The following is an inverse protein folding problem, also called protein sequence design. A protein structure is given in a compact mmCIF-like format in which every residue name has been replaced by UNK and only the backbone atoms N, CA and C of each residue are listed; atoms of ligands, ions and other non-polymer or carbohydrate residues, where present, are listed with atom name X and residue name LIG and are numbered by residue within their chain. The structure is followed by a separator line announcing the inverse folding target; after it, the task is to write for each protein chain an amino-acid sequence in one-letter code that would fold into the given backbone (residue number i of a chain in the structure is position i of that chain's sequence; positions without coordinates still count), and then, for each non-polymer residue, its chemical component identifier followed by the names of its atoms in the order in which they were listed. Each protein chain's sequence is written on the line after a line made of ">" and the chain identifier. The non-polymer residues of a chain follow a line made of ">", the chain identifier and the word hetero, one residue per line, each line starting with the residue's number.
data_IF_522142355861
#
_entry.id   IF_522142355861
#
_cell.length_a   1.000
_cell.length_b   1.000
_cell.length_c   1.000
_cell.angle_alpha   90.00
_cell.angle_beta   90.00
_cell.angle_gamma   90.00
#
_symmetry.space_group_name_H-M   'P 1'
#
loop_
_entity.id
_entity.type
_entity.pdbx_description
1 polymer ?
#
# COMPACT_ATOMS: atom_id res chain seq x y z
N UNK A 1 -24.76 23.33 12.56
CA UNK A 1 -23.61 24.32 11.96
C UNK A 1 -21.78 23.42 12.08
N UNK A 2 -21.57 22.28 11.54
CA UNK A 2 -20.97 21.58 11.11
C UNK A 2 -20.58 21.23 10.20
N UNK A 3 -20.85 21.66 9.07
CA UNK A 3 -20.73 21.22 7.85
C UNK A 3 -19.29 21.93 7.18
N UNK A 4 -18.83 22.81 7.18
CA UNK A 4 -17.62 23.60 6.67
C UNK A 4 -16.25 22.72 6.82
N UNK A 5 -16.13 22.51 8.32
CA UNK A 5 -14.78 22.19 8.51
C UNK A 5 -14.31 20.65 7.53
N UNK A 6 -14.91 20.26 7.29
CA UNK A 6 -15.04 18.44 6.81
C UNK A 6 -14.30 19.09 5.13
N UNK A 7 -14.93 19.73 4.72
CA UNK A 7 -14.54 20.24 3.34
C UNK A 7 -13.29 20.82 3.00
N UNK A 8 -12.70 21.93 4.26
CA UNK A 8 -11.55 22.22 4.02
C UNK A 8 -10.25 21.27 4.16
N UNK A 9 -10.55 19.90 5.22
CA UNK A 9 -9.69 19.10 5.46
C UNK A 9 -9.08 18.24 3.93
N UNK A 10 -10.42 18.01 3.56
CA UNK A 10 -10.53 16.83 2.55
C UNK A 10 -10.02 17.52 0.98
N UNK A 11 -9.68 19.06 0.96
CA UNK A 11 -8.97 19.42 -0.17
C UNK A 11 -7.44 19.46 0.30
N UNK A 12 -7.15 19.82 1.49
CA UNK A 12 -5.92 19.23 2.41
C UNK A 12 -5.01 18.17 2.00
N UNK A 13 -6.26 17.18 2.25
CA UNK A 13 -5.66 15.64 1.64
C UNK A 13 -5.75 15.41 0.72
N UNK A 14 -5.90 15.87 -0.51
CA UNK A 14 -6.41 15.42 -1.74
C UNK A 14 -5.29 16.96 -2.55
N UNK A 15 -4.73 17.71 -2.22
CA UNK A 15 -3.37 18.31 -2.15
C UNK A 15 -2.13 17.43 -2.52
N UNK A 16 -2.32 16.41 -1.23
CA UNK A 16 -1.29 14.83 -1.06
C UNK A 16 -1.47 13.80 -1.80
N UNK A 17 -2.49 13.91 -2.12
CA UNK A 17 -2.63 12.24 -3.25
C UNK A 17 -2.19 12.62 -4.32
N UNK A 18 -1.39 11.89 -5.40
CA UNK A 18 -0.86 11.42 -6.40
C UNK A 18 -1.94 11.84 -7.72
N UNK A 19 -1.42 12.56 -8.75
CA UNK A 19 -2.75 12.70 -9.75
C UNK A 19 -2.48 11.36 -10.32
N UNK A 20 -3.74 11.10 -11.08
CA UNK A 20 -3.56 10.03 -11.73
C UNK A 20 -3.51 10.88 -13.60
N UNK A 21 -2.52 9.53 -13.67
CA UNK A 21 -1.99 9.92 -15.15
C UNK A 21 -2.14 8.74 -15.64
N UNK A 22 -2.98 9.02 -17.44
CA UNK A 22 -3.17 7.93 -18.10
C UNK A 22 -2.08 7.33 -19.00
N UNK A 23 -0.62 6.92 -19.05
CA UNK A 23 0.48 6.93 -19.52
C UNK A 23 0.04 6.73 -21.32
N UNK A 24 0.52 7.42 -22.16
CA UNK A 24 0.77 7.70 -23.71
C UNK A 24 1.04 6.19 -24.09
N UNK A 25 1.07 6.16 -25.14
CA UNK A 25 1.75 4.75 -25.86
C UNK A 25 2.65 5.02 -26.24
N UNK A 26 3.23 6.12 -26.88
CA UNK A 26 4.48 7.00 -27.34
C UNK A 26 4.81 8.35 -25.81
N UNK A 27 5.88 8.17 -26.24
CA UNK A 27 6.83 9.40 -25.23
C UNK A 27 7.89 9.35 -24.69
N UNK A 28 8.77 9.49 -23.87
CA UNK A 28 9.86 9.89 -22.77
C UNK A 28 8.90 10.59 -21.51
N UNK A 29 8.62 9.74 -20.49
CA UNK A 29 8.16 9.88 -19.48
C UNK A 29 8.65 10.69 -18.13
N UNK A 30 8.14 11.76 -18.41
CA UNK A 30 8.77 13.33 -17.25
C UNK A 30 8.92 12.45 -16.31
N UNK A 31 10.46 12.19 -15.66
CA UNK A 31 10.05 11.63 -14.21
C UNK A 31 9.41 12.73 -13.44
N UNK A 32 9.60 13.86 -13.51
CA UNK A 32 8.76 14.79 -12.45
C UNK A 32 7.31 14.49 -11.97
N UNK A 33 6.63 14.25 -13.47
CA UNK A 33 5.29 13.41 -13.36
C UNK A 33 4.87 11.82 -12.93
N UNK A 34 6.22 11.29 -13.41
CA UNK A 34 6.23 9.74 -12.79
C UNK A 34 6.11 9.59 -10.88
N UNK A 35 7.15 10.74 -10.42
CA UNK A 35 7.35 10.78 -9.24
C UNK A 35 5.79 11.50 -8.33
N UNK A 36 5.03 11.78 -8.96
CA UNK A 36 4.07 12.53 -8.33
C UNK A 36 2.65 12.07 -8.49
N UNK A 37 2.63 11.20 -9.71
CA UNK A 37 1.54 10.56 -10.47
C UNK A 37 1.31 8.80 -10.38
N UNK A 38 0.13 8.38 -9.75
CA UNK A 38 -0.13 6.75 -10.28
C UNK A 38 -0.46 7.09 -12.00
N UNK A 39 0.57 5.98 -12.30
CA UNK A 39 0.44 6.09 -13.82
C UNK A 39 -0.26 4.39 -14.16
N UNK A 40 -1.10 4.54 -15.09
CA UNK A 40 -2.22 3.78 -15.31
C UNK A 40 -1.36 2.76 -16.77
N UNK A 41 -1.42 1.79 -17.12
CA UNK A 41 -1.05 1.09 -17.56
C UNK A 41 -1.59 1.64 -18.68
N UNK A 42 -1.40 1.74 -20.39
CA UNK A 42 -1.94 1.66 -21.59
C UNK A 42 -2.68 0.53 -21.70
N UNK A 43 -2.58 -1.22 -21.24
CA UNK A 43 -3.39 -2.01 -21.28
C UNK A 43 -4.61 -2.54 -20.15
N UNK A 44 -5.21 -1.29 -19.64
CA UNK A 44 -6.01 -1.37 -18.19
C UNK A 44 -7.59 -1.88 -19.10
N UNK A 45 -7.86 -2.58 -18.32
CA UNK A 45 -8.87 -3.18 -18.58
C UNK A 45 -9.24 -4.74 -20.13
N UNK A 46 -8.03 -4.73 -20.74
CA UNK A 46 -7.79 -5.40 -22.28
C UNK A 46 -7.47 -7.04 -20.85
N UNK A 47 -8.24 -7.81 -22.16
CA UNK A 47 -8.13 -9.50 -21.72
C UNK A 47 -8.26 -9.70 -20.51
N UNK A 48 -9.46 -9.41 -19.97
CA UNK A 48 -9.65 -9.61 -18.63
C UNK A 48 -8.76 -9.13 -17.74
N UNK A 49 -8.27 -8.24 -17.92
CA UNK A 49 -6.81 -7.86 -17.02
C UNK A 49 -8.07 -6.88 -16.03
N UNK A 50 -9.06 -6.44 -15.85
CA UNK A 50 -9.90 -5.61 -15.38
C UNK A 50 -10.04 -5.39 -13.83
N UNK A 51 -9.92 -6.86 -13.35
CA UNK A 51 -10.07 -6.74 -11.58
C UNK A 51 -8.60 -6.41 -11.59
N UNK A 52 -7.95 -6.66 -12.54
CA UNK A 52 -6.29 -6.88 -11.61
C UNK A 52 -5.65 -5.37 -11.78
N UNK A 53 -6.14 -4.76 -12.73
CA UNK A 53 -5.83 -3.48 -12.90
C UNK A 53 -6.35 -2.34 -11.93
N UNK A 54 -7.43 -2.60 -11.67
CA UNK A 54 -8.65 -1.79 -9.91
C UNK A 54 -7.85 -2.39 -9.14
N UNK A 55 -7.59 -3.08 -9.00
CA UNK A 55 -6.72 -3.78 -7.69
C UNK A 55 -5.10 -2.88 -7.39
N UNK A 56 -4.92 -3.07 -8.95
CA UNK A 56 -3.41 -2.03 -8.56
C UNK A 56 -3.27 -0.56 -8.47
N UNK A 57 -4.41 -0.33 -9.39
CA UNK A 57 -4.58 1.08 -8.91
C UNK A 57 -5.23 1.43 -7.55
N UNK A 58 -6.04 0.91 -6.85
CA UNK A 58 -6.36 0.72 -5.66
C UNK A 58 -5.23 0.94 -4.73
N UNK A 59 -4.40 -0.39 -4.88
CA UNK A 59 -2.98 -0.38 -4.31
C UNK A 59 -2.25 0.73 -3.91
N UNK A 60 -2.25 1.17 -5.43
CA UNK A 60 -1.04 2.82 -5.29
C UNK A 60 -1.94 3.71 -4.40
N UNK A 61 -3.21 3.71 -4.94
CA UNK A 61 -4.07 4.63 -4.21
C UNK A 61 -3.82 4.59 -2.15
N UNK A 62 -4.43 3.29 -1.69
CA UNK A 62 -3.85 3.17 -0.44
C UNK A 62 -2.47 3.04 -0.16
N UNK A 63 -1.31 2.71 -1.10
CA UNK A 63 -0.36 2.94 -0.81
C UNK A 63 0.41 4.55 0.01
N UNK A 64 -0.06 5.46 -1.13
CA UNK A 64 0.11 7.01 -1.12
C UNK A 64 -0.46 7.75 0.45
N UNK A 65 -1.96 6.57 0.50
CA UNK A 65 -2.84 7.46 1.66
C UNK A 65 -2.12 6.36 2.91
N UNK A 66 -1.39 5.79 3.30
CA UNK A 66 -0.92 5.38 4.33
C UNK A 66 0.59 5.34 4.39
N UNK A 67 1.01 5.84 3.67
CA UNK A 67 2.18 6.66 3.48
C UNK A 67 3.61 5.56 3.66
N UNK A 68 3.19 4.43 2.49
CA UNK A 68 3.99 3.73 1.69
C UNK A 68 4.87 4.17 0.38
N UNK A 69 5.93 3.79 0.32
CA UNK A 69 6.61 4.16 -1.29
C UNK A 69 5.78 3.57 -2.38
N UNK A 70 5.37 4.31 -2.97
CA UNK A 70 4.37 4.60 -4.39
C UNK A 70 5.08 4.56 -5.88
N UNK A 71 4.41 3.79 -6.77
CA UNK A 71 5.19 4.63 -8.22
C UNK A 71 6.44 4.09 -8.39
N UNK A 72 7.44 5.17 -8.47
CA UNK A 72 9.11 5.03 -8.85
C UNK A 72 9.46 4.97 -7.42
N UNK A 73 8.74 5.74 -6.21
CA UNK A 73 9.51 6.01 -5.36
C UNK A 73 10.10 4.33 -4.63
N UNK A 74 10.99 3.90 -4.89
CA UNK A 74 11.42 2.76 -4.50
C UNK A 74 11.68 2.98 -3.01
N UNK A 75 11.20 3.15 -2.02
CA UNK A 75 11.48 3.24 -0.39
C UNK A 75 11.62 2.17 0.35
N UNK A 76 12.75 0.91 -0.43
CA UNK A 76 12.73 -0.04 -0.26
C UNK A 76 14.67 -0.39 -0.45
N UNK A 77 14.75 0.62 -1.65
CA UNK A 77 16.01 0.04 -2.20
C UNK A 77 15.72 -1.39 -3.34
N UNK A 78 16.70 -2.13 -3.95
CA UNK A 78 16.57 -3.17 -5.11
C UNK A 78 15.93 -4.18 -4.37
N UNK A 79 15.80 -4.11 -2.86
CA UNK A 79 15.44 -5.34 -1.96
C UNK A 79 14.21 -5.05 -1.33
N UNK A 80 13.13 -3.96 -1.33
CA UNK A 80 11.94 -4.05 -1.19
C UNK A 80 12.10 -3.81 0.76
N UNK A 81 10.98 -3.54 1.50
CA UNK A 81 10.79 -3.43 2.66
C UNK A 81 9.83 -4.57 3.44
N UNK A 82 9.83 -4.74 4.95
CA UNK A 82 8.91 -5.58 5.50
C UNK A 82 7.97 -4.51 6.30
N UNK A 83 6.88 -4.77 6.44
CA UNK A 83 5.45 -4.04 6.72
C UNK A 83 4.90 -5.09 7.57
N UNK A 84 5.28 -6.13 7.94
CA UNK A 84 4.89 -7.00 8.85
C UNK A 84 4.74 -6.23 10.42
N UNK A 85 4.29 -6.33 11.34
CA UNK A 85 3.44 -5.83 12.48
C UNK A 85 3.20 -4.45 12.86
N UNK A 86 3.00 -3.78 11.32
CA UNK A 86 2.54 -2.17 11.14
C UNK A 86 1.04 -1.84 11.02
N UNK A 87 0.77 -1.00 11.44
CA UNK A 87 -0.47 -0.50 11.79
C UNK A 87 -1.02 -0.32 10.10
N UNK A 88 -0.22 0.49 9.05
CA UNK A 88 -0.55 0.97 8.14
C UNK A 88 -0.85 0.10 6.94
N UNK A 89 -0.21 -1.12 7.69
CA UNK A 89 -0.54 -2.27 6.30
C UNK A 89 -1.77 -2.66 6.21
N UNK A 90 -2.15 -3.04 7.58
CA UNK A 90 -4.12 -3.47 7.63
C UNK A 90 -4.17 -2.39 7.30
N UNK A 91 -4.17 -1.09 7.31
CA UNK A 91 -5.10 0.04 7.11
C UNK A 91 -4.98 0.37 5.35
N UNK A 92 -3.77 -0.46 4.82
CA UNK A 92 -3.62 -0.24 3.39
C UNK A 92 -4.12 -1.51 2.66
N UNK A 93 -4.43 -2.37 3.42
CA UNK A 93 -5.15 -3.66 3.01
C UNK A 93 -6.80 -3.82 2.90
N UNK A 94 -7.04 -2.65 3.51
CA UNK A 94 -8.82 -2.49 3.81
C UNK A 94 -8.61 -1.61 2.49
N UNK A 95 -8.25 -0.21 2.61
CA UNK A 95 -8.42 0.35 1.39
C UNK A 95 -8.42 -0.44 -0.03
N UNK A 96 -7.42 -1.30 -0.17
CA UNK A 96 -7.01 -1.86 -1.21
C UNK A 96 -8.43 -3.34 -1.63
N UNK A 97 -8.89 -3.69 -0.06
CA UNK A 97 -10.61 -4.25 -0.28
C UNK A 97 -11.55 -3.58 -0.39
N UNK A 98 -11.62 -2.41 -0.28
CA UNK A 98 -12.91 -1.57 -0.93
C UNK A 98 -12.87 -1.72 -2.20
N UNK A 99 -12.12 -1.79 -3.16
CA UNK A 99 -12.83 -2.35 -4.47
C UNK A 99 -12.59 -3.75 -5.17
N UNK A 100 -11.55 -4.26 -4.29
CA UNK A 100 -11.02 -6.33 -4.71
C UNK A 100 -10.27 -6.38 -3.47
N UNK A 101 -10.58 -7.94 -3.23
CA UNK A 101 -10.18 -8.63 -2.42
C UNK A 101 -8.76 -8.41 -2.18
N UNK A 102 -7.87 -8.34 -1.12
CA UNK A 102 -6.75 -8.16 -0.89
C UNK A 102 -5.89 -9.36 -1.19
N UNK A 103 -4.98 -9.79 -1.29
CA UNK A 103 -4.39 -10.74 -1.90
C UNK A 103 -2.83 -10.87 -1.11
N UNK A 104 -2.03 -12.18 -0.41
CA UNK A 104 -1.15 -12.29 0.10
C UNK A 104 -0.03 -11.95 -0.95
N UNK A 105 0.79 -11.58 0.05
CA UNK A 105 2.70 -10.88 -0.98
C UNK A 105 2.73 -12.41 -1.09
N UNK A 106 3.77 -11.87 -2.12
CA UNK A 106 4.52 -13.32 -2.65
C UNK A 106 6.36 -12.84 -3.18
N UNK A 107 6.70 -14.02 -2.80
CA UNK A 107 8.24 -13.37 -3.39
C UNK A 107 8.69 -13.71 -5.13
N UNK A 108 9.67 -13.04 -5.60
CA UNK A 108 10.27 -13.22 -6.44
C UNK A 108 12.09 -13.29 -6.70
N UNK A 109 12.37 -14.46 -7.33
CA UNK A 109 14.13 -14.14 -7.16
C UNK A 109 14.72 -13.44 -7.94
N UNK A 110 15.29 -12.51 -7.82
CA UNK A 110 15.83 -11.54 -8.85
C UNK A 110 17.51 -11.64 -8.45
N UNK A 111 17.65 -11.72 -9.55
CA UNK A 111 19.60 -11.69 -10.16
C UNK A 111 19.85 -10.23 -9.85
N UNK A 112 20.68 -9.66 -9.63
CA UNK A 112 21.46 -8.54 -9.12
C UNK A 112 22.59 -8.50 -9.71
N UNK A 113 23.19 -7.52 -10.27
CA UNK A 113 25.07 -7.44 -10.41
C UNK A 113 25.31 -6.78 -9.23
N UNK A 114 26.18 -7.12 -8.18
CA UNK A 114 26.69 -6.66 -7.46
C UNK A 114 28.28 -5.58 -7.81
N UNK A 115 28.42 -4.18 -6.83
CA UNK A 115 30.10 -3.45 -7.85
C UNK A 115 31.31 -4.02 -7.97
N UNK A 116 31.04 -5.56 -7.61
CA UNK A 116 31.74 -6.20 -7.83
C UNK A 116 31.90 -7.41 -8.84
N UNK A 117 30.65 -6.73 -9.63
CA UNK A 117 30.67 -7.71 -10.83
C UNK A 117 30.22 -8.98 -10.61
N UNK A 118 29.76 -9.83 -9.47
CA UNK A 118 29.55 -10.86 -9.48
C UNK A 118 27.54 -10.66 -9.38
N UNK A 119 27.29 -11.94 -9.60
CA UNK A 119 25.43 -11.77 -9.54
C UNK A 119 24.94 -12.64 -8.26
N UNK A 120 24.17 -11.74 -7.75
CA UNK A 120 23.54 -12.36 -6.26
C UNK A 120 22.12 -12.69 -6.50
N UNK A 121 21.54 -13.89 -6.42
CA UNK A 121 20.27 -14.13 -6.61
C UNK A 121 19.43 -13.52 -4.96
N UNK A 122 18.65 -12.46 -5.03
CA UNK A 122 17.34 -12.42 -3.96
C UNK A 122 16.09 -12.46 -4.26
N UNK A 123 15.97 -12.84 -2.92
CA UNK A 123 14.13 -12.69 -2.81
C UNK A 123 13.64 -11.51 -2.46
N UNK A 124 12.87 -11.03 -3.47
CA UNK A 124 12.30 -9.61 -3.87
C UNK A 124 10.68 -9.69 -3.43
N UNK A 125 10.23 -8.87 -2.55
CA UNK A 125 8.39 -9.28 -2.05
C UNK A 125 8.07 -8.45 -3.51
N UNK A 126 7.14 -8.79 -3.82
CA UNK A 126 6.28 -8.95 -4.75
C UNK A 126 4.28 -8.59 -4.14
N UNK A 127 4.09 -7.62 -3.69
CA UNK A 127 2.84 -7.96 -3.51
C UNK A 127 2.16 -6.22 -4.42
N UNK A 128 0.31 -6.09 -4.01
CA UNK A 128 0.18 -4.47 -4.64
C UNK A 128 0.80 -3.51 -4.33
N UNK A 129 0.90 -3.84 -3.45
CA UNK A 129 1.62 -2.51 -2.60
C UNK A 129 3.28 -1.93 -2.90
N UNK A 130 3.70 -3.03 -4.16
CA UNK A 130 4.96 -3.19 -4.79
C UNK A 130 5.95 -3.97 -4.26
N UNK A 131 7.19 -3.56 -3.43
CA UNK A 131 8.02 -4.54 -3.13
C UNK A 131 8.08 -4.46 -1.69
N UNK A 132 7.10 -4.08 -1.12
CA UNK A 132 6.53 -4.48 0.53
C UNK A 132 6.42 -5.76 0.66
N UNK A 133 6.79 -6.42 1.55
CA UNK A 133 6.30 -7.48 2.46
C UNK A 133 5.33 -7.58 3.56
N UNK A 134 4.20 -8.59 3.92
CA UNK A 134 3.33 -8.40 5.10
C UNK A 134 3.29 -9.76 5.10
N UNK A 135 2.67 -9.80 6.42
CA UNK A 135 2.09 -11.33 6.66
C UNK A 135 0.58 -11.54 6.48
N UNK A 136 0.26 -13.03 6.77
CA UNK A 136 -1.12 -13.29 6.62
C UNK A 136 -1.93 -12.75 7.79
N UNK A 137 -1.45 -12.31 8.87
CA UNK A 137 -1.88 -11.62 9.99
C UNK A 137 -2.31 -10.26 9.29
N UNK A 138 -1.48 -9.37 8.96
CA UNK A 138 -2.07 -7.64 8.43
C UNK A 138 -3.23 -8.11 7.13
N UNK A 139 -3.13 -8.97 6.26
CA UNK A 139 -4.38 -9.79 5.43
C UNK A 139 -5.89 -10.14 6.25
N UNK A 140 -5.49 -11.16 7.14
CA UNK A 140 -6.57 -11.54 8.39
C UNK A 140 -7.20 -10.42 8.47
N UNK A 141 -6.55 -9.30 9.57
CA UNK A 141 -7.10 -8.48 10.11
C UNK A 141 -7.78 -7.20 9.00
N UNK A 142 -7.36 -6.94 7.79
CA UNK A 142 -8.14 -6.63 6.77
C UNK A 142 -9.09 -7.08 6.41
N UNK A 143 -9.14 -8.20 5.88
CA UNK A 143 -10.28 -9.25 5.65
C UNK A 143 -11.82 -9.09 6.75
N UNK A 144 -11.24 -9.09 7.96
CA UNK A 144 -12.11 -8.62 9.05
C UNK A 144 -12.56 -7.59 9.44
N UNK A 145 -11.94 -6.07 8.93
CA UNK A 145 -12.54 -4.53 8.88
C UNK A 145 -13.04 -4.67 7.54
N UNK A 146 -13.66 -5.44 6.36
CA UNK A 146 -14.32 -5.20 5.50
C UNK A 146 -15.33 -6.14 5.75
N UNK A 147 -15.20 -7.21 6.88
CA UNK A 147 -16.74 -7.64 7.34
C UNK A 147 -17.36 -7.24 8.61
N UNK A 148 -17.11 -6.15 9.02
CA UNK A 148 -17.54 -5.92 9.92
C UNK A 148 -18.14 -3.99 9.71
N UNK A 149 -19.33 -4.05 10.31
CA UNK A 149 -19.89 -2.61 10.24
C UNK A 149 -18.93 -1.44 11.52
N UNK A 150 -19.38 -0.60 11.12
CA UNK A 150 -18.45 0.65 11.67
C UNK A 150 -16.93 0.45 11.74
N UNK A 151 -16.22 -0.53 10.88
CA UNK A 151 -14.97 -0.37 10.78
C UNK A 151 -14.26 1.35 10.18
N UNK A 152 -15.34 1.62 8.62
CA UNK A 152 -15.07 2.95 8.38
C UNK A 152 -14.99 4.20 9.18
N UNK A 153 -15.76 4.17 9.90
CA UNK A 153 -15.58 5.37 10.99
C UNK A 153 -14.45 5.24 12.03
N UNK A 154 -14.59 3.79 12.58
CA UNK A 154 -13.15 3.61 12.85
C UNK A 154 -11.88 4.38 12.76
N UNK A 155 -11.52 3.33 11.60
CA UNK A 155 -10.52 3.90 10.49
C UNK A 155 -10.28 5.72 10.20
N UNK A 156 -11.46 6.19 9.85
CA UNK A 156 -10.99 7.51 10.16
C UNK A 156 -10.98 8.46 10.97
N UNK A 157 -11.53 8.07 12.53
CA UNK A 157 -11.46 8.50 13.58
C UNK A 157 -9.93 8.15 14.44
N UNK A 158 -9.38 7.53 13.55
CA UNK A 158 -8.14 7.04 14.50
C UNK A 158 -7.01 7.24 12.90
N UNK A 159 -7.26 7.88 12.32
CA UNK A 159 -6.98 7.56 10.77
C UNK A 159 -4.89 7.89 10.93
N UNK A 160 -4.84 9.65 11.89
CA UNK A 160 -3.23 9.92 11.96
C UNK A 160 -2.72 8.58 13.22
N UNK A 161 -3.18 7.89 14.11
CA UNK A 161 -2.55 7.38 14.43
C UNK A 161 -2.39 5.70 13.71
N UNK A 162 -3.54 5.19 12.69
CA UNK A 162 -2.98 4.07 12.21
C UNK A 162 -2.36 4.55 10.66
N UNK A 163 -2.09 5.56 10.21
CA UNK A 163 -0.72 5.32 9.35
C UNK A 163 0.21 6.29 10.04
N UNK A 164 0.81 6.35 11.21
CA UNK A 164 2.31 6.68 11.30
C UNK A 164 2.99 5.70 11.13
N UNK A 165 4.08 5.46 10.92
CA UNK A 165 4.86 4.49 10.64
C UNK A 165 5.68 3.42 11.73
N UNK A 166 4.96 4.47 12.77
CA UNK A 166 6.15 3.61 14.19
C UNK A 166 4.32 3.20 14.67
N UNK A 167 3.30 3.12 14.18
CA UNK A 167 2.38 2.59 15.31
C UNK A 167 2.08 1.21 14.75
N UNK A 168 2.46 0.34 15.82
CA UNK A 168 1.87 -1.33 15.71
C UNK A 168 0.89 -1.51 15.77
N UNK A 169 0.72 -3.16 15.20
CA UNK A 169 -0.93 -3.64 14.58
C UNK A 169 -1.18 -4.06 16.46
N UNK A 170 -0.37 -3.91 17.17
CA UNK A 170 -0.99 -4.38 19.05
C UNK A 170 -1.69 -3.17 19.07
N UNK A 171 -1.08 -1.39 18.85
CA UNK A 171 -1.46 -0.36 19.30
C UNK A 171 -2.90 -0.29 18.57
N UNK A 172 -2.65 -0.86 17.30
CA UNK A 172 -4.18 -0.22 16.88
C UNK A 172 -5.15 -1.91 16.59
N UNK A 173 -5.16 -2.69 17.28
CA UNK A 173 -6.37 -3.13 17.54
C UNK A 173 -7.30 -3.31 18.42
N UNK A 174 -7.12 -2.53 19.33
CA UNK A 174 -7.83 -1.85 20.32
C UNK A 174 -8.82 -0.46 19.87
N UNK A 175 -8.56 0.31 19.00
CA UNK A 175 -8.85 1.03 17.98
C UNK A 175 -9.61 0.57 17.16
N UNK A 176 -9.65 -0.58 16.39
CA UNK A 176 -10.38 -1.30 15.36
C UNK A 176 -10.90 -1.86 16.07
N UNK A 177 -11.27 -2.56 17.32
CA UNK A 177 -12.17 -3.52 17.81
C UNK A 177 -11.59 -4.78 16.89
N UNK A 178 -10.47 -5.28 16.88
CA UNK A 178 -10.17 -6.25 16.23
C UNK A 178 -9.56 -7.26 17.87
N UNK A 179 -9.67 -8.77 17.59
CA UNK A 179 -8.82 -9.48 18.63
C UNK A 179 -7.76 -9.94 18.06
N UNK A 180 -6.92 -10.36 18.81
CA UNK A 180 -5.25 -10.44 18.45
C UNK A 180 -5.72 -11.82 17.72
N UNK A 181 -5.00 -12.09 16.59
CA UNK A 181 -4.52 -13.29 15.87
C UNK A 181 -2.84 -13.81 15.90
N UNK A 182 -2.13 -14.75 15.52
CA UNK A 182 -1.14 -14.68 15.82
C UNK A 182 -0.56 -13.81 14.65
N UNK A 183 0.73 -13.07 16.03
CA UNK A 183 1.52 -12.14 14.98
C UNK A 183 2.47 -13.01 14.22
N UNK A 184 2.95 -12.58 12.72
CA UNK A 184 4.15 -13.23 12.23
C UNK A 184 5.31 -12.21 12.82
N UNK A 185 6.39 -12.87 12.62
CA UNK A 185 7.68 -11.66 13.54
C UNK A 185 8.34 -10.88 11.73
N UNK A 186 8.87 -9.71 11.73
CA UNK A 186 9.31 -9.09 10.96
C UNK A 186 11.09 -9.81 10.63
N UNK A 187 10.92 -10.06 9.21
CA UNK A 187 12.10 -10.51 8.69
C UNK A 187 13.07 -9.90 7.54
N UNK A 188 12.61 -8.58 7.17
CA UNK A 188 13.26 -7.74 6.78
C UNK A 188 13.36 -6.30 7.12
N UNK A 189 14.06 -5.71 6.44
CA UNK A 189 14.24 -4.06 7.00
C UNK A 189 12.82 -3.50 6.93
N UNK A 190 12.64 -2.43 8.28
CA UNK A 190 11.24 -1.70 8.30
C UNK A 190 11.03 -1.11 7.09
N UNK A 191 9.56 -1.40 6.59
CA UNK A 191 8.86 -0.27 5.92
C UNK A 191 9.09 1.80 6.87
N UNK A 192 9.89 2.36 6.29
CA UNK A 192 9.87 3.76 6.94
C UNK A 192 8.87 4.43 5.98
#
# INVERSE_FOLDING_TARGET
>A
MRSNQWWRRSRKARERLPGIVQRAPAGVLDPAVADKSILTTTSWGRNGAERGSRRALAAQMAAAASGFPWGTQRGGGPQGCDARGQARTVVALWLIGQVERPVAATSTRTSIRTGDGKQKVMEVPRSDLGSVDYGSSELAYANQLLEQSGARERIWANWTVLTAPTTTVDQALPLLELDRAAAETPKGSPCE
#
